data_IF_961392962664
#
_entry.id   IF_961392962664
#
_cell.length_a   1.000
_cell.length_b   1.000
_cell.length_c   1.000
_cell.angle_alpha   90.00
_cell.angle_beta   90.00
_cell.angle_gamma   90.00
#
_symmetry.space_group_name_H-M   'P 1'
#
loop_
_entity.id
_entity.type
_entity.pdbx_description
1 polymer ?
#
# COMPACT_ATOMS: atom_id res chain seq x y z
N UNK A 1 2.16 -18.81 -20.91
CA UNK A 1 0.39 -19.34 -20.19
C UNK A 1 0.64 -20.05 -18.64
N UNK A 2 0.22 -18.84 -17.28
CA UNK A 2 0.27 -19.58 -16.46
C UNK A 2 -1.38 -20.89 -15.94
N UNK A 3 -1.07 -21.99 -15.67
CA UNK A 3 -1.86 -22.80 -15.32
C UNK A 3 -2.67 -21.89 -14.23
N UNK A 4 -4.09 -21.44 -14.41
CA UNK A 4 -5.10 -20.75 -13.80
C UNK A 4 -5.52 -22.43 -12.72
N UNK A 5 -5.66 -21.93 -11.48
CA UNK A 5 -5.76 -23.13 -10.80
C UNK A 5 -7.50 -22.54 -10.11
N UNK A 6 -8.19 -23.66 -10.13
CA UNK A 6 -9.70 -23.33 -9.72
C UNK A 6 -9.97 -23.35 -8.35
N UNK A 7 -10.49 -22.48 -8.45
CA UNK A 7 -11.28 -21.83 -7.03
C UNK A 7 -10.14 -21.07 -6.03
N UNK A 8 -8.85 -20.24 -6.82
CA UNK A 8 -8.07 -19.78 -6.19
C UNK A 8 -8.19 -18.58 -7.08
N UNK A 9 -7.88 -17.15 -5.81
CA UNK A 9 -7.92 -15.89 -6.28
C UNK A 9 -6.38 -15.18 -6.31
N UNK A 10 -6.02 -14.17 -6.78
CA UNK A 10 -5.08 -13.28 -6.87
C UNK A 10 -5.01 -12.78 -5.16
N UNK A 11 -3.77 -12.89 -4.55
CA UNK A 11 -3.82 -12.45 -3.28
C UNK A 11 -3.91 -11.09 -3.40
N UNK A 12 -3.00 -10.25 -4.64
CA UNK A 12 -2.80 -8.95 -4.75
C UNK A 12 -3.98 -8.38 -5.00
N UNK A 13 -5.05 -8.39 -5.95
CA UNK A 13 -6.49 -8.00 -6.33
C UNK A 13 -7.29 -8.37 -4.80
N UNK A 14 -6.94 -9.47 -3.90
CA UNK A 14 -7.95 -9.83 -2.74
C UNK A 14 -7.62 -8.51 -1.82
N UNK A 15 -6.28 -8.19 -1.72
CA UNK A 15 -5.97 -7.48 -0.90
C UNK A 15 -6.50 -6.30 -1.28
N UNK A 16 -6.23 -5.95 -2.36
CA UNK A 16 -6.50 -4.57 -2.64
C UNK A 16 -8.37 -4.20 -2.27
N UNK A 17 -9.21 -4.95 -2.81
CA UNK A 17 -10.46 -5.16 -2.40
C UNK A 17 -10.74 -4.69 -0.87
N UNK A 18 -10.15 -5.84 -0.06
CA UNK A 18 -10.08 -5.52 1.78
C UNK A 18 -9.59 -4.20 2.01
N UNK A 19 -8.66 -3.60 1.50
CA UNK A 19 -8.60 -2.10 1.70
C UNK A 19 -9.44 -1.18 1.53
N UNK A 20 -10.18 -1.58 0.27
CA UNK A 20 -11.04 -0.57 -0.15
C UNK A 20 -12.20 -1.23 0.93
N UNK A 21 -12.70 -2.16 1.38
CA UNK A 21 -14.11 -2.31 2.31
C UNK A 21 -13.20 -2.26 3.18
N UNK A 22 -12.39 -2.23 4.11
CA UNK A 22 -11.64 -1.84 5.57
C UNK A 22 -11.06 -0.65 5.56
N UNK A 23 -12.04 0.25 6.08
CA UNK A 23 -10.88 1.45 5.88
C UNK A 23 -10.01 1.41 7.32
N UNK A 24 -10.65 0.66 8.43
CA UNK A 24 -9.19 0.46 9.64
C UNK A 24 -8.15 -0.02 9.04
N UNK A 25 -8.52 -1.46 8.64
CA UNK A 25 -7.37 -1.81 7.84
C UNK A 25 -6.44 -1.37 7.28
N UNK A 26 -7.19 -0.40 5.93
CA UNK A 26 -5.97 0.73 5.74
C UNK A 26 -5.05 1.72 6.42
N UNK A 27 -6.06 2.30 7.22
CA UNK A 27 -5.37 3.53 8.02
C UNK A 27 -4.23 2.29 8.92
N UNK A 28 -4.09 1.56 9.04
CA UNK A 28 -3.47 0.75 9.76
C UNK A 28 -2.10 -0.38 9.20
N UNK A 29 -2.30 -0.51 7.59
CA UNK A 29 -1.69 -0.41 6.60
C UNK A 29 -0.78 0.36 6.45
N UNK A 30 -1.65 1.61 6.25
CA UNK A 30 -0.75 2.51 5.97
C UNK A 30 0.59 3.45 6.87
N UNK A 31 -0.02 3.56 8.21
CA UNK A 31 1.06 3.36 9.52
C UNK A 31 2.08 2.53 9.34
N UNK A 32 2.00 1.14 9.14
CA UNK A 32 3.11 0.07 8.96
C UNK A 32 3.87 0.55 7.80
N UNK A 33 3.25 0.68 6.66
CA UNK A 33 3.78 0.72 5.56
C UNK A 33 5.15 2.00 5.58
N UNK A 34 4.42 2.97 6.32
CA UNK A 34 5.51 4.68 6.14
C UNK A 34 6.27 3.85 7.60
N UNK A 35 5.81 3.40 8.25
CA UNK A 35 7.01 3.33 9.54
C UNK A 35 7.60 2.06 8.94
N UNK A 36 7.98 1.11 8.40
CA UNK A 36 8.83 0.41 7.74
C UNK A 36 9.83 0.67 6.89
N UNK A 37 9.14 2.38 5.85
CA UNK A 37 10.28 3.01 5.57
C UNK A 37 11.31 3.34 5.60
N UNK A 38 11.68 3.46 7.19
CA UNK A 38 12.54 4.27 7.61
C UNK A 38 13.60 3.24 8.46
N UNK A 39 12.93 1.67 7.98
CA UNK A 39 13.91 0.71 8.02
C UNK A 39 14.73 -0.20 6.58
N UNK A 40 15.64 -0.59 6.66
CA UNK A 40 16.16 -0.64 5.29
C UNK A 40 15.86 -2.14 5.19
N UNK A 41 15.76 -2.56 6.03
CA UNK A 41 15.24 -4.55 6.12
C UNK A 41 13.65 -4.27 5.05
N UNK A 42 12.70 -3.61 6.29
CA UNK A 42 11.45 -3.48 6.02
C UNK A 42 11.26 -2.44 4.85
N UNK A 43 11.77 -1.82 4.02
CA UNK A 43 11.47 -0.80 3.16
C UNK A 43 10.82 -1.54 2.31
N UNK A 44 11.56 -2.69 1.41
CA UNK A 44 10.91 -3.49 0.19
C UNK A 44 9.83 -3.76 0.86
N UNK A 45 8.80 -3.95 2.03
CA UNK A 45 8.13 -4.38 2.11
C UNK A 45 6.84 -3.82 2.39
N UNK A 46 7.60 -2.21 3.08
CA UNK A 46 7.01 -0.39 3.12
C UNK A 46 6.24 -0.23 1.60
N UNK A 47 7.26 -0.82 0.46
CA UNK A 47 6.58 -0.04 -0.52
C UNK A 47 5.82 -1.10 -1.62
N UNK A 48 5.95 -2.06 -1.03
CA UNK A 48 5.06 -3.18 -1.91
C UNK A 48 3.34 -2.79 -1.24
N UNK A 49 3.55 -2.64 0.22
CA UNK A 49 2.30 -2.15 1.23
C UNK A 49 1.54 -0.77 0.29
N UNK A 50 2.54 0.25 0.16
CA UNK A 50 2.32 1.57 -0.44
C UNK A 50 1.56 1.56 -1.78
N UNK A 51 1.90 0.53 -2.67
CA UNK A 51 1.55 0.19 -3.67
C UNK A 51 0.43 -0.49 -3.87
N UNK A 52 -0.17 -1.17 -2.95
CA UNK A 52 -1.71 -1.93 -2.57
C UNK A 52 -2.42 -0.89 -2.00
N UNK A 53 -1.98 0.44 -1.29
CA UNK A 53 -3.22 1.41 -0.57
C UNK A 53 -3.63 2.36 -1.64
N UNK A 54 -2.34 2.83 -2.33
CA UNK A 54 -2.53 3.48 -4.03
C UNK A 54 -3.17 2.91 -4.85
N UNK A 55 -3.48 1.38 -5.39
CA UNK A 55 -4.06 0.86 -6.04
C UNK A 55 -5.62 0.88 -5.45
N UNK A 56 -5.72 0.99 -4.33
CA UNK A 56 -7.13 0.86 -3.77
C UNK A 56 -7.79 1.97 -3.25
N UNK A 57 -6.75 3.50 -3.22
CA UNK A 57 -7.64 4.55 -2.78
C UNK A 57 -7.23 5.46 -3.87
N UNK A 58 -7.62 5.61 -5.45
CA UNK A 58 -6.80 6.32 -6.43
C UNK A 58 -6.64 8.19 -6.49
N UNK A 59 -7.66 8.58 -5.32
CA UNK A 59 -8.09 10.19 -5.21
C UNK A 59 -8.32 10.34 -3.50
N UNK A 60 -8.48 8.79 -2.58
CA UNK A 60 -8.79 8.90 -1.15
C UNK A 60 -8.05 9.12 -0.20
N UNK A 61 -6.37 9.43 -1.33
CA UNK A 61 -5.16 8.94 -0.59
C UNK A 61 -4.74 9.78 0.75
N UNK A 62 -5.05 11.48 0.23
CA UNK A 62 -4.88 12.36 1.59
C UNK A 62 -6.10 12.37 2.55
N UNK A 63 -7.12 11.67 2.47
CA UNK A 63 -7.99 11.67 3.85
C UNK A 63 -7.71 10.00 4.56
N UNK A 64 -6.94 9.09 4.04
CA UNK A 64 -6.46 8.54 4.80
C UNK A 64 -4.99 8.53 4.98
N UNK A 65 -4.44 9.41 5.03
CA UNK A 65 -3.30 9.75 5.10
C UNK A 65 -3.35 11.08 6.68
N UNK A 66 -4.15 11.44 6.73
CA UNK A 66 -4.85 12.26 7.88
C UNK A 66 -5.22 11.39 8.82
N UNK A 67 -6.68 10.46 8.39
CA UNK A 67 -6.47 9.62 9.44
C UNK A 67 -5.67 8.56 10.24
N UNK A 68 -4.73 8.20 9.29
CA UNK A 68 -3.48 7.60 9.93
C UNK A 68 -2.89 8.57 10.48
N UNK A 69 -2.43 9.81 10.93
CA UNK A 69 -1.92 10.65 11.29
C UNK A 69 -0.47 10.31 10.75
N UNK A 70 -0.48 10.48 9.18
CA UNK A 70 0.89 10.41 8.61
C UNK A 70 0.78 11.23 7.20
N UNK A 71 2.29 11.74 7.77
CA UNK A 71 2.91 13.43 6.85
C UNK A 71 2.26 12.63 4.96
N UNK A 72 1.16 13.91 4.77
CA UNK A 72 1.34 14.03 3.69
C UNK A 72 2.24 14.04 2.34
N UNK A 73 2.76 14.83 2.78
CA UNK A 73 4.32 15.13 2.00
C UNK A 73 5.19 13.77 1.40
N UNK A 74 5.78 13.37 2.80
CA UNK A 74 6.26 12.36 3.59
C UNK A 74 5.72 10.53 2.35
N UNK A 75 4.21 10.80 2.66
CA UNK A 75 3.65 9.77 1.77
C UNK A 75 3.71 9.77 0.03
N UNK A 76 3.31 11.32 -0.12
CA UNK A 76 3.56 11.38 -1.52
C UNK A 76 4.98 10.68 -2.38
N UNK A 77 6.03 11.39 -1.47
CA UNK A 77 7.34 11.32 -1.96
C UNK A 77 7.54 9.83 -1.76
N UNK A 78 7.17 9.29 -1.42
CA UNK A 78 7.14 8.07 -1.24
C UNK A 78 6.67 6.57 -2.21
N UNK A 79 5.34 7.60 -3.18
CA UNK A 79 4.78 7.16 -3.83
C UNK A 79 5.57 7.35 -5.40
N UNK A 80 6.37 8.39 -5.21
CA UNK A 80 7.27 8.86 -6.06
C UNK A 80 7.72 7.69 -7.12
N UNK A 81 7.40 7.85 -8.57
CA UNK A 81 7.90 7.01 -9.40
C UNK A 81 9.41 6.36 -9.44
N UNK A 82 10.47 7.28 -8.92
CA UNK A 82 11.83 6.86 -8.78
C UNK A 82 11.92 5.79 -7.64
N UNK A 83 11.00 6.08 -6.41
CA UNK A 83 11.02 5.27 -5.53
C UNK A 83 10.46 3.76 -5.73
N UNK A 84 9.43 3.69 -6.22
CA UNK A 84 8.95 2.35 -7.00
C UNK A 84 9.86 1.82 -8.06
N UNK A 85 11.21 2.09 -8.51
CA UNK A 85 11.50 1.62 -9.42
C UNK A 85 12.77 0.42 -8.34
N UNK A 86 12.40 -0.77 -8.33
CA UNK A 86 12.91 -1.83 -7.60
C UNK A 86 13.94 -1.98 -9.00
N UNK A 87 14.91 -2.59 -8.77
CA UNK A 87 16.11 -2.84 -10.49
C UNK A 87 16.25 -4.43 -9.82
#
# INVERSE_FOLDING_TARGET
MSRKLNNTVSHHEREIDELRLDQGLATAYLQIAMKALDDAAGRSGGLIMLRAIAAAYDDGLDELAERAGVNREALHCALLPEQQAVK
#
